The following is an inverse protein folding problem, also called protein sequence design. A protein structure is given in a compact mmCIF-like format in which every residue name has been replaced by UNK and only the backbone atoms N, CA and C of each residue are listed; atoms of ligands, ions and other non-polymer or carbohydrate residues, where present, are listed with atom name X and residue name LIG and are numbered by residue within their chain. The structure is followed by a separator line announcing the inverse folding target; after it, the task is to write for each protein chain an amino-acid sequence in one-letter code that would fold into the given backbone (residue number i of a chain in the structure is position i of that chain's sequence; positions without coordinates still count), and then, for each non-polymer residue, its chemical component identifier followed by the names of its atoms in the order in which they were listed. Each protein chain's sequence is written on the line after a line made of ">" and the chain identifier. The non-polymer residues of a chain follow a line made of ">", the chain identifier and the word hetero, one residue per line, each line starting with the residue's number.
data_IF_739592743583
#
_entry.id   IF_739592743583
#
_cell.length_a   1.000
_cell.length_b   1.000
_cell.length_c   1.000
_cell.angle_alpha   90.00
_cell.angle_beta   90.00
_cell.angle_gamma   90.00
#
_symmetry.space_group_name_H-M   'P 1'
#
loop_
_entity.id
_entity.type
_entity.pdbx_description
1 polymer ?
#
# COMPACT_ATOMS: atom_id res chain seq x y z
N UNK A 1 -5.13 16.91 -19.36
CA UNK A 1 -5.92 16.86 -20.56
C UNK A 1 -6.02 15.19 -21.08
N UNK A 2 -4.62 15.23 -21.55
CA UNK A 2 -4.09 13.51 -22.11
C UNK A 2 -5.05 12.17 -21.03
N UNK A 3 -4.87 12.30 -20.13
CA UNK A 3 -5.13 11.47 -19.31
C UNK A 3 -6.84 11.16 -19.02
N UNK A 4 -7.62 12.22 -19.33
CA UNK A 4 -9.35 12.26 -19.73
C UNK A 4 -9.55 11.68 -20.68
N UNK A 5 -8.63 11.50 -21.82
CA UNK A 5 -8.90 11.20 -22.94
C UNK A 5 -8.51 9.79 -23.32
N UNK A 6 -7.49 9.49 -22.68
CA UNK A 6 -6.60 8.34 -22.25
C UNK A 6 -7.47 7.11 -21.68
N UNK A 7 -8.61 7.45 -20.60
CA UNK A 7 -9.54 6.88 -19.82
C UNK A 7 -10.95 6.66 -20.77
N UNK A 8 -11.57 7.81 -21.69
CA UNK A 8 -12.33 7.45 -22.54
C UNK A 8 -12.06 6.51 -24.01
N UNK A 9 -11.00 6.34 -24.26
CA UNK A 9 -10.35 5.17 -24.92
C UNK A 9 -10.40 3.62 -24.04
N UNK A 10 -10.01 3.98 -23.03
CA UNK A 10 -10.22 2.67 -22.21
C UNK A 10 -11.81 2.28 -22.20
N UNK A 11 -12.47 2.97 -21.67
CA UNK A 11 -14.36 3.20 -21.66
C UNK A 11 -14.76 2.53 -22.58
N UNK A 12 -14.04 2.90 -24.17
CA UNK A 12 -14.67 2.42 -25.56
C UNK A 12 -14.27 1.64 -25.38
N UNK A 13 -12.96 0.75 -25.43
CA UNK A 13 -11.75 -1.04 -25.57
C UNK A 13 -12.94 -1.63 -24.83
N UNK A 14 -13.00 -1.34 -23.34
CA UNK A 14 -13.82 -2.01 -22.38
C UNK A 14 -15.25 -2.16 -23.09
N UNK A 15 -16.09 -1.41 -23.54
CA UNK A 15 -17.51 -1.70 -23.86
C UNK A 15 -17.65 -2.49 -25.01
N UNK A 16 -16.25 -2.15 -26.31
CA UNK A 16 -16.62 -3.24 -27.30
C UNK A 16 -16.02 -4.65 -27.46
N UNK A 17 -14.87 -4.67 -26.20
CA UNK A 17 -13.93 -5.89 -26.63
C UNK A 17 -14.20 -6.79 -25.67
N UNK A 18 -14.78 -6.55 -24.23
CA UNK A 18 -14.58 -7.39 -22.82
C UNK A 18 -15.92 -7.81 -22.73
N UNK A 19 -15.93 -9.22 -22.52
CA UNK A 19 -16.67 -9.75 -21.52
C UNK A 19 -17.42 -8.82 -20.29
N UNK A 20 -18.81 -8.55 -19.67
CA UNK A 20 -18.80 -7.75 -18.30
C UNK A 20 -17.99 -8.03 -17.13
N UNK A 21 -17.56 -9.95 -16.50
CA UNK A 21 -16.72 -10.08 -15.56
C UNK A 21 -15.15 -9.09 -15.71
N UNK A 22 -14.45 -9.14 -17.40
CA UNK A 22 -13.53 -8.62 -17.88
C UNK A 22 -13.53 -7.29 -17.82
N UNK A 23 -14.36 -6.61 -17.81
CA UNK A 23 -14.78 -5.38 -17.61
C UNK A 23 -14.76 -4.95 -15.81
N UNK A 24 -15.52 -5.31 -15.40
CA UNK A 24 -15.70 -5.43 -13.88
C UNK A 24 -13.91 -5.53 -13.30
N UNK A 25 -13.06 -6.88 -13.82
CA UNK A 25 -11.76 -6.79 -13.23
C UNK A 25 -10.87 -5.76 -13.51
N UNK A 26 -11.36 -5.20 -14.66
CA UNK A 26 -10.27 -3.85 -15.24
C UNK A 26 -10.47 -2.68 -14.56
N UNK A 27 -11.92 -2.33 -14.20
CA UNK A 27 -12.49 -1.20 -13.62
C UNK A 27 -11.87 -1.01 -11.91
N UNK A 28 -12.11 -2.33 -11.21
CA UNK A 28 -11.46 -2.95 -10.17
C UNK A 28 -9.99 -2.27 -10.18
N UNK A 29 -9.24 -2.93 -10.95
CA UNK A 29 -8.10 -2.34 -11.06
C UNK A 29 -7.53 -0.57 -11.50
N UNK A 30 -8.60 -0.05 -12.07
CA UNK A 30 -8.07 1.05 -12.23
C UNK A 30 -8.89 2.36 -11.53
N UNK A 31 -9.71 1.35 -10.54
CA UNK A 31 -10.43 2.42 -9.48
C UNK A 31 -9.80 3.52 -8.96
N UNK A 32 -8.70 2.80 -8.12
CA UNK A 32 -7.97 4.59 -7.70
C UNK A 32 -7.23 5.19 -7.92
N UNK A 33 -6.57 5.18 -9.76
CA UNK A 33 -6.04 5.92 -10.33
C UNK A 33 -6.88 6.19 -10.73
N UNK A 34 -8.18 6.03 -11.03
CA UNK A 34 -8.91 7.19 -11.34
C UNK A 34 -9.62 8.07 -10.26
N UNK A 35 -9.66 7.57 -9.53
CA UNK A 35 -10.04 8.74 -8.13
C UNK A 35 -8.67 9.51 -7.86
N UNK A 36 -7.72 9.32 -7.47
CA UNK A 36 -6.16 10.39 -7.67
C UNK A 36 -6.72 11.38 -8.94
N UNK A 37 -6.85 10.73 -9.99
CA UNK A 37 -7.03 11.79 -11.04
C UNK A 37 -8.31 12.63 -11.13
N UNK A 38 -9.42 12.19 -10.87
CA UNK A 38 -10.81 12.58 -10.53
C UNK A 38 -10.37 14.01 -9.52
N UNK A 39 -10.11 13.29 -8.11
CA UNK A 39 -9.43 15.07 -7.10
C UNK A 39 -8.33 15.78 -7.99
N UNK A 40 -7.16 15.20 -9.04
CA UNK A 40 -6.10 15.79 -9.25
C UNK A 40 -7.00 16.97 -10.57
N UNK A 41 -7.68 16.58 -10.73
CA UNK A 41 -8.56 17.25 -11.88
C UNK A 41 -9.41 18.20 -11.44
N UNK A 42 -10.39 18.19 -10.70
CA UNK A 42 -11.61 18.46 -10.39
C UNK A 42 -11.66 19.26 -8.44
N UNK A 43 -10.53 18.42 -8.21
CA UNK A 43 -10.46 19.10 -6.69
C UNK A 43 -9.18 20.06 -6.71
N UNK A 44 -9.59 21.65 -6.49
CA UNK A 44 -8.57 22.39 -6.55
C UNK A 44 -7.92 22.43 -5.25
N UNK A 45 -7.96 22.32 -4.02
CA UNK A 45 -7.41 21.71 -2.46
C UNK A 45 -6.62 20.61 -3.06
N UNK A 46 -6.64 19.04 -3.60
CA UNK A 46 -6.32 18.57 -3.44
C UNK A 46 -5.10 18.15 -4.57
N UNK A 47 -5.72 19.26 -5.43
CA UNK A 47 -4.24 19.39 -6.45
C UNK A 47 -3.07 20.73 -5.97
N UNK A 48 -3.79 21.38 -5.36
CA UNK A 48 -2.76 22.59 -4.79
C UNK A 48 -1.72 21.37 -3.56
N UNK A 49 -2.39 20.28 -2.79
CA UNK A 49 -1.91 19.60 -1.61
C UNK A 49 -0.92 18.68 -2.97
N UNK A 50 -1.39 18.33 -3.76
CA UNK A 50 -0.78 17.63 -4.70
C UNK A 50 0.58 18.45 -5.16
N UNK A 51 0.53 19.95 -5.91
CA UNK A 51 1.79 20.19 -6.16
C UNK A 51 2.52 20.81 -5.31
N UNK A 52 2.32 21.10 -3.85
CA UNK A 52 3.23 21.10 -3.08
C UNK A 52 4.40 20.12 -2.44
N UNK A 53 3.64 18.72 -2.67
CA UNK A 53 4.02 17.90 -2.75
C UNK A 53 5.12 17.42 -3.51
N UNK A 54 4.93 17.59 -4.37
CA UNK A 54 5.42 17.34 -5.92
C UNK A 54 7.06 16.71 -6.16
N UNK A 55 7.93 17.95 -5.26
CA UNK A 55 9.25 17.40 -5.26
C UNK A 55 9.56 16.09 -4.11
N UNK A 56 8.75 15.64 -3.16
CA UNK A 56 9.30 14.89 -2.33
C UNK A 56 8.45 13.73 -3.17
N UNK A 57 7.34 13.09 -3.85
CA UNK A 57 6.84 12.32 -4.93
C UNK A 57 7.88 12.10 -5.51
N UNK A 58 8.23 12.80 -6.44
CA UNK A 58 10.32 12.56 -6.90
C UNK A 58 11.34 11.73 -6.45
N UNK A 59 11.18 12.10 -5.07
CA UNK A 59 12.59 12.54 -4.39
C UNK A 59 12.19 10.61 -3.52
N UNK A 60 11.04 10.47 -3.90
CA UNK A 60 10.58 8.90 -3.07
C UNK A 60 10.15 7.94 -4.39
N UNK A 61 9.70 8.75 -5.47
CA UNK A 61 9.30 7.75 -6.23
C UNK A 61 10.06 6.08 -6.33
N UNK A 62 11.04 5.70 -6.32
CA UNK A 62 11.69 4.50 -6.30
C UNK A 62 11.28 3.33 -5.59
N UNK A 63 11.47 4.54 -3.78
CA UNK A 63 11.28 3.67 -2.61
C UNK A 63 9.62 3.42 -2.85
N UNK A 64 8.88 3.95 -3.15
CA UNK A 64 7.15 4.41 -3.46
C UNK A 64 7.02 2.87 -4.35
N UNK A 65 7.83 2.91 -5.67
CA UNK A 65 7.51 1.60 -6.42
C UNK A 65 8.63 0.58 -5.73
N UNK A 66 9.43 0.27 -5.13
CA UNK A 66 9.93 -0.61 -4.19
C UNK A 66 8.63 -1.30 -3.56
N UNK A 67 8.03 -0.33 -2.52
CA UNK A 67 7.15 -0.76 -1.16
C UNK A 67 6.04 -1.81 -2.70
N UNK A 68 5.81 -0.70 -3.18
CA UNK A 68 4.37 -1.38 -3.95
C UNK A 68 4.63 -2.53 -4.87
N UNK A 69 6.22 -2.62 -5.33
CA UNK A 69 6.30 -3.94 -5.99
C UNK A 69 6.52 -5.32 -4.75
N UNK A 70 6.52 -4.73 -3.74
CA UNK A 70 6.94 -5.76 -2.26
C UNK A 70 5.41 -5.82 -2.24
N UNK A 71 3.88 -5.37 -2.46
CA UNK A 71 3.38 -5.23 -2.03
C UNK A 71 2.44 -6.27 -2.55
N UNK A 72 2.13 -6.18 -4.12
CA UNK A 72 2.02 -6.85 -5.42
C UNK A 72 2.88 -8.14 -4.84
N UNK A 73 4.09 -8.73 -4.71
CA UNK A 73 4.22 -9.84 -4.64
C UNK A 73 3.60 -10.42 -3.43
N UNK A 74 3.33 -9.98 -2.32
CA UNK A 74 2.87 -10.83 -1.42
C UNK A 74 1.42 -11.05 -1.59
N UNK A 75 0.84 -10.13 -2.04
CA UNK A 75 -0.76 -9.67 -2.69
C UNK A 75 -0.79 -11.58 -3.45
N UNK A 76 0.48 -11.64 -4.61
CA UNK A 76 -0.26 -12.67 -5.13
C UNK A 76 0.27 -13.92 -4.69
N UNK A 77 1.72 -14.01 -3.73
CA UNK A 77 1.77 -14.88 -3.05
C UNK A 77 0.37 -15.40 -1.79
N UNK A 78 -0.46 -14.42 -1.22
CA UNK A 78 -1.84 -15.12 -0.43
C UNK A 78 -2.85 -15.47 -1.25
N UNK A 79 -2.87 -15.14 -2.98
CA UNK A 79 -3.77 -15.51 -3.79
C UNK A 79 -3.41 -16.76 -4.16
N UNK A 80 -1.99 -16.79 -4.49
CA UNK A 80 -1.53 -18.56 -4.60
C UNK A 80 -1.85 -19.62 -3.34
N UNK A 81 -1.46 -19.39 -2.23
CA UNK A 81 -1.61 -19.61 -0.99
C UNK A 81 -2.82 -20.95 -1.20
N UNK A 82 -2.88 -21.81 -0.95
CA UNK A 82 -3.79 -23.12 -1.00
C UNK A 82 -4.16 -23.18 0.66
N UNK A 83 -5.59 -24.06 1.10
CA UNK A 83 -5.87 -24.25 1.98
C UNK A 83 -5.72 -23.24 2.87
N UNK A 84 -6.33 -22.12 2.60
CA UNK A 84 -6.77 -20.98 3.35
C UNK A 84 -8.04 -20.47 3.30
N UNK A 85 -9.05 -20.34 4.38
CA UNK A 85 -10.55 -19.51 4.42
C UNK A 85 -10.43 -18.40 3.38
N UNK A 86 -11.53 -17.97 3.00
CA UNK A 86 -11.42 -16.38 2.61
C UNK A 86 -11.58 -15.34 3.03
N UNK A 87 -11.86 -15.70 4.50
CA UNK A 87 -11.68 -14.93 5.93
C UNK A 87 -9.96 -14.65 5.88
N UNK A 88 -9.70 -15.61 6.50
CA UNK A 88 -8.18 -15.46 6.44
C UNK A 88 -7.46 -14.75 5.36
N UNK A 89 -7.89 -15.37 4.39
CA UNK A 89 -7.04 -14.50 3.05
C UNK A 89 -7.52 -13.32 2.87
N UNK A 90 -8.52 -12.40 3.22
CA UNK A 90 -8.73 -10.89 3.20
C UNK A 90 -8.49 -10.35 4.47
N UNK A 91 -8.07 -11.02 5.58
CA UNK A 91 -7.57 -10.70 6.69
C UNK A 91 -6.09 -10.20 6.34
N UNK A 92 -5.37 -11.41 5.87
CA UNK A 92 -3.98 -11.35 5.24
C UNK A 92 -3.94 -10.17 4.23
N UNK A 93 -4.39 -10.06 3.73
CA UNK A 93 -4.59 -9.06 2.29
C UNK A 93 -4.87 -7.44 2.95
N UNK A 94 -5.77 -7.35 3.86
CA UNK A 94 -5.94 -6.23 4.42
C UNK A 94 -4.97 -5.68 5.33
N UNK A 95 -3.68 -6.78 5.84
CA UNK A 95 -2.18 -6.73 6.55
C UNK A 95 -1.55 -6.39 5.47
N UNK A 96 -1.21 -6.60 4.56
CA UNK A 96 -0.17 -6.38 3.66
C UNK A 96 0.18 -5.28 2.90
N UNK A 97 -1.64 -4.70 2.35
CA UNK A 97 -2.18 -2.96 2.28
C UNK A 97 -1.36 -2.18 3.81
N UNK A 98 -1.88 -2.79 5.04
CA UNK A 98 -1.80 -1.74 6.06
C UNK A 98 0.19 -1.30 5.89
N UNK A 99 1.12 -2.53 5.43
CA UNK A 99 2.60 -2.34 5.49
C UNK A 99 2.96 -2.13 4.29
N UNK A 100 2.12 -1.72 3.79
CA UNK A 100 2.21 -0.73 2.07
C UNK A 100 1.90 0.50 2.31
N UNK A 101 1.27 1.05 3.43
CA UNK A 101 0.95 2.05 4.10
C UNK A 101 2.28 2.71 4.51
N UNK A 102 2.20 1.78 5.47
CA UNK A 102 3.46 2.43 6.36
C UNK A 102 4.84 2.14 5.95
N UNK A 103 5.46 1.06 4.60
CA UNK A 103 6.39 1.48 3.99
C UNK A 103 6.16 3.02 3.37
N UNK A 104 4.92 3.06 2.74
CA UNK A 104 5.27 4.58 1.56
C UNK A 104 5.50 5.85 2.83
N UNK A 105 4.71 5.68 3.73
CA UNK A 105 4.65 6.66 4.73
C UNK A 105 6.50 6.70 5.34
N UNK A 106 6.81 5.60 6.05
CA UNK A 106 8.37 5.47 6.41
C UNK A 106 9.54 6.28 5.48
N UNK A 107 9.27 5.52 4.20
CA UNK A 107 10.34 6.14 3.46
C UNK A 107 10.24 7.46 2.88
N UNK A 108 8.85 7.81 2.98
CA UNK A 108 8.33 9.93 2.59
C UNK A 108 9.07 10.37 4.02
N UNK A 109 8.75 9.77 5.47
CA UNK A 109 9.16 10.40 6.54
C UNK A 109 10.76 10.75 6.60
N UNK A 110 11.51 9.83 6.56
CA UNK A 110 13.10 9.59 6.11
C UNK A 110 13.35 11.38 4.95
N UNK A 111 13.03 10.74 3.88
CA UNK A 111 13.07 12.19 3.12
C UNK A 111 12.57 13.43 2.81
N UNK A 112 11.59 13.25 3.53
CA UNK A 112 10.31 14.39 3.27
C UNK A 112 9.86 15.20 4.81
N UNK A 113 8.85 15.91 4.65
CA UNK A 113 8.38 16.53 5.87
C UNK A 113 7.27 15.43 6.24
N UNK A 114 7.00 15.42 7.57
CA UNK A 114 5.92 14.91 7.99
C UNK A 114 4.83 14.93 7.56
N UNK A 115 4.34 16.65 7.49
CA UNK A 115 2.98 16.52 6.27
C UNK A 115 2.92 15.75 5.14
N UNK A 116 3.78 15.08 4.23
CA UNK A 116 4.10 15.15 2.83
C UNK A 116 4.58 13.52 3.36
N UNK A 117 4.97 13.02 4.14
CA UNK A 117 4.39 11.53 4.41
C UNK A 117 2.97 11.04 4.99
N UNK A 118 2.22 11.80 5.28
CA UNK A 118 1.27 11.52 5.72
C UNK A 118 0.14 11.57 4.49
N UNK A 119 0.55 13.25 3.64
CA UNK A 119 0.20 12.94 2.10
C UNK A 119 0.36 11.80 1.36
N UNK A 120 1.80 11.18 1.35
CA UNK A 120 1.92 10.30 0.24
C UNK A 120 1.26 9.10 0.91
N UNK A 121 0.89 8.83 2.11
CA UNK A 121 0.41 7.90 2.75
C UNK A 121 -1.07 7.50 2.12
N UNK A 122 -2.05 8.67 2.37
CA UNK A 122 -3.15 8.76 1.58
C UNK A 122 -3.65 8.98 0.33
N UNK A 123 -2.55 9.31 -0.40
CA UNK A 123 -2.14 9.15 -2.02
C UNK A 123 -2.35 7.72 -1.94
N UNK A 124 -1.60 6.61 -1.40
CA UNK A 124 -1.40 5.73 -1.48
C UNK A 124 -1.89 4.49 -1.08
N UNK A 125 -3.14 5.39 -0.01
CA UNK A 125 -4.02 4.31 0.60
C UNK A 125 -5.93 4.77 -0.94
N UNK A 126 -6.00 5.67 -1.36
CA UNK A 126 -6.52 6.20 -2.62
C UNK A 126 -6.31 4.92 -3.82
N UNK A 127 -4.81 4.71 -4.29
CA UNK A 127 -4.08 3.89 -5.19
C UNK A 127 -4.67 2.61 -5.03
N UNK A 128 -4.46 1.98 -4.02
CA UNK A 128 -4.76 0.77 -3.18
C UNK A 128 -6.24 1.11 -3.03
N UNK A 129 -6.85 0.93 -4.02
CA UNK A 129 -8.19 1.15 -3.30
C UNK A 129 -8.82 0.17 -4.64
N UNK A 130 -9.81 -0.32 -4.11
CA UNK A 130 -10.69 -1.35 -4.96
C UNK A 130 -11.92 -1.72 -3.87
N UNK A 131 -13.05 -1.73 -4.33
CA UNK A 131 -14.30 -1.77 -3.25
C UNK A 131 -14.75 -3.27 -2.55
N UNK A 132 -13.60 -3.99 -3.15
CA UNK A 132 -13.71 -5.20 -2.63
C UNK A 132 -12.61 -5.25 -1.52
N UNK A 133 -11.33 -4.42 -1.50
CA UNK A 133 -10.55 -4.81 -0.75
C UNK A 133 -11.02 -3.91 0.37
N UNK A 134 -11.87 -2.58 0.44
CA UNK A 134 -12.45 -1.74 1.39
C UNK A 134 -13.26 -2.35 2.45
N UNK A 135 -14.28 -2.67 1.80
CA UNK A 135 -15.71 -3.21 2.35
C UNK A 135 -14.65 -4.08 3.07
N UNK A 136 -14.20 -5.99 2.55
CA UNK A 136 -13.44 -6.71 3.34
C UNK A 136 -12.45 -6.20 4.31
N UNK A 137 -11.81 -4.97 4.28
CA UNK A 137 -10.77 -4.50 5.08
C UNK A 137 -11.87 -3.86 6.73
N UNK A 138 -13.12 -3.14 6.38
CA UNK A 138 -13.11 -1.82 7.16
C UNK A 138 -13.75 -2.32 8.82
N UNK A 139 -14.04 -3.99 8.61
CA UNK A 139 -14.10 -5.06 9.88
C UNK A 139 -12.85 -5.18 10.73
N UNK A 140 -11.62 -5.39 10.14
CA UNK A 140 -10.49 -6.24 10.38
C UNK A 140 -9.58 -5.34 11.63
N UNK A 141 -9.42 -5.56 12.65
CA UNK A 141 -8.76 -4.47 13.46
C UNK A 141 -6.72 -5.34 12.88
N UNK A 142 -6.60 -3.90 12.38
CA UNK A 142 -5.21 -3.94 11.77
C UNK A 142 -4.14 -4.07 13.02
N UNK A 143 -4.25 -3.85 14.12
CA UNK A 143 -3.42 -4.00 15.40
C UNK A 143 -2.95 -5.45 15.09
N UNK A 144 -4.00 -6.38 14.92
CA UNK A 144 -3.67 -7.64 14.96
C UNK A 144 -3.04 -8.11 13.82
N UNK A 145 -2.39 -7.12 12.98
CA UNK A 145 -1.50 -7.23 11.51
C UNK A 145 0.23 -7.38 11.93
N UNK A 146 0.08 -7.33 13.09
CA UNK A 146 1.43 -7.50 13.72
C UNK A 146 2.62 -9.37 13.97
N UNK A 147 1.43 -9.97 13.11
CA UNK A 147 1.69 -11.42 13.39
C UNK A 147 2.61 -11.82 12.48
N UNK A 148 4.52 -11.21 12.10
CA UNK A 148 5.40 -11.91 11.91
C UNK A 148 6.45 -10.67 12.28
N UNK A 149 6.59 -11.29 14.27
CA UNK A 149 7.78 -10.45 14.86
C UNK A 149 8.69 -11.36 13.18
N UNK A 150 9.09 -10.27 13.05
CA UNK A 150 10.67 -10.71 13.09
C UNK A 150 11.53 -10.67 14.05
N UNK A 151 11.44 -11.74 14.56
CA UNK A 151 12.31 -12.13 15.38
C UNK A 151 13.83 -12.20 14.95
N UNK A 152 14.11 -10.26 15.52
CA UNK A 152 15.48 -9.30 15.98
C UNK A 152 16.33 -10.88 16.29
N UNK A 153 17.33 -11.32 15.72
CA UNK A 153 18.37 -12.21 17.05
C UNK A 153 18.97 -11.45 18.00
N UNK A 154 18.20 -10.16 18.23
CA UNK A 154 19.47 -9.56 19.37
C UNK A 154 18.66 -9.87 20.47
N UNK A 155 17.87 -10.37 21.17
CA UNK A 155 16.97 -10.84 22.30
C UNK A 155 18.28 -12.40 22.59
N UNK A 156 19.21 -12.79 22.28
CA UNK A 156 19.96 -13.97 22.47
C UNK A 156 21.46 -12.99 22.76
N UNK A 157 21.96 -12.22 22.62
CA UNK A 157 23.25 -11.50 22.28
C UNK A 157 22.85 -10.66 24.05
N UNK A 158 21.60 -9.78 24.08
CA UNK A 158 21.81 -9.44 25.52
C UNK A 158 21.95 -10.53 27.13
N UNK A 159 21.19 -11.38 26.32
CA UNK A 159 21.10 -12.63 27.60
C UNK A 159 22.59 -13.46 27.70
N UNK A 160 23.33 -13.78 26.69
CA UNK A 160 24.85 -13.76 26.65
C UNK A 160 26.00 -12.72 27.27
N UNK A 161 25.62 -11.27 26.84
CA UNK A 161 26.33 -10.45 27.40
C UNK A 161 26.29 -10.16 29.03
N UNK A 162 24.83 -9.91 29.57
CA UNK A 162 24.93 -10.07 30.93
C UNK A 162 25.57 -11.23 31.74
N UNK A 163 25.30 -12.50 30.98
CA UNK A 163 26.05 -13.59 31.86
C UNK A 163 27.33 -13.69 31.82
N UNK A 164 27.86 -13.37 30.69
CA UNK A 164 29.50 -12.94 30.69
C UNK A 164 29.89 -11.62 31.79
N UNK A 165 28.98 -10.48 31.77
CA UNK A 165 29.25 -9.50 32.95
C UNK A 165 29.34 -10.55 34.12
N UNK A 166 28.34 -11.37 34.72
CA UNK A 166 28.05 -12.26 35.84
C UNK A 166 29.09 -12.88 36.62
N UNK A 167 29.74 -13.18 35.26
CA UNK A 167 30.85 -14.53 35.35
C UNK A 167 32.29 -13.51 35.39
N UNK A 168 32.27 -12.51 35.05
CA UNK A 168 33.76 -11.87 35.08
C UNK A 168 33.70 -10.66 36.42
N UNK A 169 32.13 -10.68 37.50
CA UNK A 169 31.99 -10.32 38.65
C UNK A 169 32.42 -11.27 39.62
N UNK A 170 32.73 -12.66 39.61
CA UNK A 170 32.52 -13.23 40.57
C UNK A 170 33.68 -13.90 40.74
#
# INVERSE_FOLDING_TARGET
>A
RSFKGGMVCVDGYTKRCMKPAQREALEEHLKGARYVLTFLCDDPVFREEYLRNSQCIADVSDDWDHCHAHFKQLVSIEHARKNVTQEKRNKNICCIREHLLQCVYGVSYLKCTKPSAVFLKKVTATLSYSDVQQEKCRNIDIQTCSSSAVHCECQLLITFLTFLVLLIRR
#
